data_IF_262965633215
#
_entry.id   IF_262965633215
#
_cell.length_a   1.000
_cell.length_b   1.000
_cell.length_c   1.000
_cell.angle_alpha   90.00
_cell.angle_beta   90.00
_cell.angle_gamma   90.00
#
_symmetry.space_group_name_H-M   'P 1'
#
loop_
_entity.id
_entity.type
_entity.pdbx_description
1 polymer ?
#
# COMPACT_ATOMS: atom_id res chain seq x y z
N UNK A 1 -8.43 5.03 -3.58
CA UNK A 1 -9.84 4.68 -2.03
C UNK A 1 -11.25 4.81 -2.88
N UNK A 2 -11.86 4.24 -1.98
CA UNK A 2 -13.28 4.10 -2.11
C UNK A 2 -13.91 5.91 -1.62
N UNK A 3 -14.30 6.87 -2.32
CA UNK A 3 -14.70 8.28 -1.98
C UNK A 3 -16.27 8.11 -1.15
N UNK A 4 -16.43 9.05 -0.67
CA UNK A 4 -18.02 9.47 -0.41
C UNK A 4 -19.14 9.30 -0.92
N UNK A 5 -18.81 9.53 -2.56
CA UNK A 5 -19.96 9.63 -3.68
C UNK A 5 -19.40 7.71 -4.06
N UNK A 6 -19.08 6.96 -3.55
CA UNK A 6 -19.07 5.52 -4.15
C UNK A 6 -18.23 5.43 -5.36
N UNK A 7 -17.07 6.58 -6.01
CA UNK A 7 -16.51 6.49 -6.64
C UNK A 7 -15.17 6.05 -6.57
N UNK A 8 -13.98 5.53 -7.25
CA UNK A 8 -12.59 5.14 -6.91
C UNK A 8 -12.25 6.66 -7.12
N UNK A 9 -11.42 6.87 -6.16
CA UNK A 9 -10.20 7.84 -6.39
C UNK A 9 -9.09 8.34 -5.70
N UNK A 10 -8.12 9.25 -5.94
CA UNK A 10 -7.11 9.28 -5.13
C UNK A 10 -6.06 9.15 -6.15
N UNK A 11 -4.75 9.45 -6.14
CA UNK A 11 -3.36 9.30 -6.81
C UNK A 11 -3.15 8.29 -8.37
N UNK A 12 -3.14 7.31 -7.78
CA UNK A 12 -3.12 5.94 -8.47
C UNK A 12 -4.33 6.20 -9.25
N UNK A 13 -5.01 6.48 -8.83
CA UNK A 13 -6.99 6.50 -9.71
C UNK A 13 -6.99 7.44 -10.90
N UNK A 14 -6.00 8.63 -10.42
CA UNK A 14 -6.15 10.06 -11.39
C UNK A 14 -5.11 9.48 -12.56
N UNK A 15 -3.48 9.27 -11.84
CA UNK A 15 -2.67 8.76 -13.08
C UNK A 15 -3.14 7.65 -14.17
N UNK A 16 -3.91 6.86 -13.31
CA UNK A 16 -4.68 6.01 -14.47
C UNK A 16 -5.11 6.40 -14.97
N UNK A 17 -6.25 7.11 -14.74
CA UNK A 17 -7.07 7.92 -15.68
C UNK A 17 -6.60 8.92 -16.64
N UNK A 18 -5.76 9.65 -16.14
CA UNK A 18 -5.01 10.41 -17.11
C UNK A 18 -4.20 9.72 -17.92
N UNK A 19 -3.22 8.37 -17.99
CA UNK A 19 -3.02 7.35 -19.09
C UNK A 19 -3.98 7.05 -19.81
N UNK A 20 -5.23 6.65 -19.65
CA UNK A 20 -6.17 5.88 -20.14
C UNK A 20 -6.54 6.73 -21.11
N UNK A 21 -6.87 8.23 -20.65
CA UNK A 21 -7.36 9.24 -21.40
C UNK A 21 -6.52 9.97 -22.46
N UNK A 22 -4.97 9.77 -22.46
CA UNK A 22 -4.00 9.82 -23.11
C UNK A 22 -3.88 8.87 -24.58
N UNK A 23 -4.29 7.56 -24.16
CA UNK A 23 -3.95 6.45 -25.23
C UNK A 23 -5.39 5.99 -25.65
N UNK A 24 -6.54 6.49 -25.41
CA UNK A 24 -7.73 6.59 -25.99
C UNK A 24 -8.41 5.27 -25.58
N UNK A 25 -8.16 4.64 -24.24
CA UNK A 25 -8.09 3.54 -23.31
C UNK A 25 -9.79 3.61 -22.54
N UNK A 26 -10.68 2.82 -22.45
CA UNK A 26 -11.59 2.63 -21.31
C UNK A 26 -11.36 2.18 -20.24
N UNK A 27 -10.92 3.20 -18.77
CA UNK A 27 -10.72 2.93 -17.50
C UNK A 27 -11.96 1.76 -16.86
N UNK A 28 -11.36 0.99 -16.22
CA UNK A 28 -12.19 0.42 -15.37
C UNK A 28 -11.45 0.09 -13.86
N UNK A 29 -12.15 0.57 -13.28
CA UNK A 29 -12.11 0.48 -11.81
C UNK A 29 -12.47 -0.13 -10.54
N UNK A 30 -11.81 -1.29 -10.25
CA UNK A 30 -12.61 -2.02 -9.52
C UNK A 30 -11.87 -2.26 -7.94
N UNK A 31 -12.16 -2.71 -6.79
CA UNK A 31 -11.52 -3.44 -5.79
C UNK A 31 -11.12 -4.43 -5.66
N UNK A 32 -9.74 -4.48 -5.21
CA UNK A 32 -9.04 -6.03 -5.27
C UNK A 32 -9.05 -6.27 -3.62
N UNK A 33 -9.20 -7.58 -3.57
CA UNK A 33 -8.74 -8.40 -2.28
C UNK A 33 -7.27 -8.15 -2.04
N UNK A 34 -6.58 -7.29 -1.37
CA UNK A 34 -5.26 -7.35 -1.23
C UNK A 34 -4.35 -8.27 -1.28
N UNK A 35 -4.42 -9.37 -0.77
CA UNK A 35 -4.23 -10.37 -0.74
C UNK A 35 -3.98 -11.31 -1.42
N UNK A 36 -4.99 -11.53 -2.25
CA UNK A 36 -5.57 -12.17 -3.75
C UNK A 36 -4.75 -11.23 -4.87
N UNK A 37 -4.21 -9.85 -4.83
CA UNK A 37 -3.85 -9.30 -6.01
C UNK A 37 -3.53 -9.92 -7.49
N UNK A 38 -2.23 -10.74 -7.18
CA UNK A 38 -1.80 -11.15 -7.86
C UNK A 38 -2.81 -12.65 -8.30
N UNK A 39 -2.85 -13.07 -7.55
CA UNK A 39 -4.38 -13.85 -8.49
C UNK A 39 -5.29 -13.66 -9.28
N UNK A 40 -5.84 -12.50 -8.99
CA UNK A 40 -7.17 -11.44 -10.01
C UNK A 40 -5.87 -11.32 -10.88
N UNK A 41 -4.97 -10.90 -11.01
CA UNK A 41 -4.14 -10.68 -12.36
C UNK A 41 -3.73 -11.31 -13.12
N UNK A 42 -3.55 -12.94 -12.69
CA UNK A 42 -3.61 -14.10 -13.63
C UNK A 42 -5.00 -15.32 -14.12
N UNK A 43 -5.40 -14.22 -12.91
CA UNK A 43 -6.95 -14.53 -13.85
C UNK A 43 -7.80 -13.82 -14.64
N UNK A 44 -6.85 -12.88 -15.03
CA UNK A 44 -7.28 -11.92 -15.97
C UNK A 44 -8.33 -11.20 -15.54
N UNK A 45 -9.04 -10.96 -14.45
CA UNK A 45 -10.20 -10.19 -13.53
C UNK A 45 -9.41 -8.74 -13.76
N UNK A 46 -8.22 -8.17 -14.14
CA UNK A 46 -7.32 -7.00 -14.68
C UNK A 46 -6.48 -6.92 -15.38
N UNK A 47 -6.42 -5.67 -15.98
CA UNK A 47 -4.98 -6.02 -16.75
C UNK A 47 -3.83 -5.40 -16.49
N UNK A 48 -3.55 -4.56 -15.09
CA UNK A 48 -2.68 -4.43 -14.07
C UNK A 48 -3.35 -4.33 -12.83
N UNK A 49 -2.17 -3.82 -12.07
CA UNK A 49 -2.55 -3.71 -10.36
C UNK A 49 -1.87 -2.17 -9.82
N UNK A 50 -2.61 -1.66 -9.92
CA UNK A 50 -2.02 -0.20 -9.88
C UNK A 50 -2.93 0.45 -8.72
N UNK A 51 -2.27 0.61 -7.24
CA UNK A 51 -3.14 0.74 -6.24
C UNK A 51 -1.64 1.12 -5.02
N UNK A 52 -0.74 1.80 -5.03
CA UNK A 52 0.14 1.48 -3.82
C UNK A 52 1.40 0.28 -3.62
N UNK A 53 1.12 -0.38 -4.59
CA UNK A 53 2.02 -1.86 -4.00
C UNK A 53 3.73 -1.53 -4.46
N UNK A 54 4.26 -2.26 -3.25
CA UNK A 54 5.31 -1.92 -3.33
C UNK A 54 5.63 -3.27 -4.00
N UNK A 55 7.48 -3.03 -4.96
CA UNK A 55 7.87 -3.64 -6.05
C UNK A 55 8.80 -4.70 -5.07
N UNK A 56 8.49 -5.97 -5.11
CA UNK A 56 9.19 -6.74 -4.09
C UNK A 56 9.83 -7.88 -5.52
N UNK A 57 11.20 -8.02 -4.80
CA UNK A 57 11.88 -9.28 -5.75
C UNK A 57 11.25 -10.32 -5.77
N UNK A 58 10.39 -11.27 -4.90
CA UNK A 58 9.67 -11.96 -5.22
C UNK A 58 8.29 -12.39 -6.14
N UNK A 59 8.40 -10.69 -6.58
CA UNK A 59 7.14 -10.77 -7.87
C UNK A 59 7.93 -11.19 -9.32
N UNK A 60 9.02 -10.13 -9.35
CA UNK A 60 10.08 -10.59 -10.27
C UNK A 60 9.85 -12.32 -10.61
N UNK A 61 11.00 -12.63 -9.31
CA UNK A 61 11.15 -13.85 -9.34
C UNK A 61 10.19 -14.86 -9.89
N UNK A 62 8.46 -14.54 -9.31
CA UNK A 62 7.88 -15.73 -9.89
C UNK A 62 7.15 -15.03 -11.49
N UNK A 63 8.05 -14.12 -11.69
CA UNK A 63 7.89 -14.10 -13.30
C UNK A 63 6.78 -12.91 -13.75
N UNK A 64 5.97 -11.92 -12.81
CA UNK A 64 5.08 -11.08 -12.94
C UNK A 64 6.46 -9.89 -13.61
N UNK A 65 5.86 -8.96 -14.47
CA UNK A 65 6.46 -7.67 -15.23
C UNK A 65 5.67 -6.99 -14.20
N UNK A 66 6.96 -5.55 -13.59
CA UNK A 66 7.06 -4.90 -13.12
C UNK A 66 7.69 -3.45 -13.40
N UNK A 67 6.68 -2.39 -13.61
CA UNK A 67 7.22 -1.12 -14.19
C UNK A 67 8.38 -0.89 -12.94
N UNK A 68 8.77 0.34 -13.89
CA UNK A 68 9.67 0.94 -12.91
C UNK A 68 9.01 1.89 -12.10
N UNK A 69 9.86 2.03 -10.84
CA UNK A 69 8.65 2.98 -9.70
C UNK A 69 7.98 4.24 -10.27
N UNK A 70 7.08 4.63 -9.62
CA UNK A 70 6.45 5.89 -10.33
C UNK A 70 6.21 6.19 -8.53
N UNK A 71 6.70 6.33 -7.10
CA UNK A 71 6.20 6.31 -6.33
C UNK A 71 7.37 6.44 -5.10
N UNK A 72 7.79 7.07 -4.39
CA UNK A 72 8.97 6.79 -3.57
C UNK A 72 8.15 6.43 -2.17
N UNK A 73 7.85 5.56 -0.48
CA UNK A 73 7.14 5.23 -0.07
C UNK A 73 8.11 5.20 1.00
N UNK A 74 7.56 5.11 2.39
CA UNK A 74 8.19 4.43 3.55
C UNK A 74 6.90 4.19 4.70
N UNK A 75 7.08 2.69 5.31
CA UNK A 75 6.17 2.32 6.49
C UNK A 75 6.05 3.43 7.61
N UNK A 76 5.14 3.65 7.90
CA UNK A 76 5.19 4.42 9.59
C UNK A 76 3.89 3.58 10.13
N UNK A 77 4.68 4.00 11.48
CA UNK A 77 3.30 4.10 12.50
C UNK A 77 2.06 4.61 12.71
N UNK A 78 1.04 4.36 13.08
CA UNK A 78 -0.15 5.46 12.84
C UNK A 78 -0.58 4.70 14.74
N UNK A 79 -0.97 5.90 15.60
CA UNK A 79 -1.40 5.69 16.76
C UNK A 79 -2.40 6.59 17.23
N UNK A 80 -3.24 6.53 18.19
CA UNK A 80 -4.40 7.04 18.92
C UNK A 80 -3.87 8.55 18.69
N UNK A 81 -4.22 9.31 18.69
CA UNK A 81 -3.71 11.20 19.24
C UNK A 81 -3.67 11.15 21.27
N UNK A 82 -2.60 11.28 21.66
CA UNK A 82 -2.30 11.40 23.13
C UNK A 82 -1.88 10.13 23.68
N UNK A 83 -1.38 8.81 22.80
CA UNK A 83 -0.77 7.67 23.13
C UNK A 83 0.54 8.25 23.47
N UNK A 84 1.18 7.43 24.58
CA UNK A 84 2.46 7.34 24.78
C UNK A 84 3.40 6.89 23.56
N UNK A 85 2.87 6.11 22.84
CA UNK A 85 3.90 5.59 21.79
C UNK A 85 4.25 6.93 21.33
N UNK A 86 6.00 7.15 21.24
CA UNK A 86 6.12 8.12 20.29
C UNK A 86 7.26 7.25 19.21
N UNK A 87 7.87 6.29 19.20
CA UNK A 87 8.85 5.24 18.14
C UNK A 87 8.53 3.82 17.91
N UNK A 88 9.18 3.44 17.23
CA UNK A 88 9.01 1.98 17.07
C UNK A 88 9.28 1.11 18.46
N UNK A 89 10.74 1.96 19.20
CA UNK A 89 11.14 0.98 20.55
C UNK A 89 9.90 0.99 21.51
N UNK A 90 8.84 2.35 21.73
CA UNK A 90 7.83 2.04 22.28
C UNK A 90 6.61 1.02 22.18
N UNK A 91 6.96 -0.13 20.79
CA UNK A 91 6.23 -1.16 20.59
C UNK A 91 5.84 -2.06 21.07
N UNK A 92 7.26 -2.15 21.81
CA UNK A 92 7.59 -3.43 23.09
C UNK A 92 5.78 -3.44 24.00
N UNK A 93 5.82 -5.06 23.85
CA UNK A 93 4.51 -5.41 24.69
C UNK A 93 3.56 -4.51 24.07
N UNK A 94 3.23 -4.18 23.31
CA UNK A 94 1.48 -3.56 22.17
C UNK A 94 1.21 -4.49 21.27
N UNK A 95 0.23 -4.48 21.02
CA UNK A 95 -0.70 -4.49 20.21
C UNK A 95 -0.96 -4.41 19.04
N UNK A 96 0.05 -4.83 17.67
CA UNK A 96 0.16 -3.85 16.83
C UNK A 96 -0.80 -4.34 15.49
N UNK A 97 -1.36 -3.97 14.61
CA UNK A 97 -1.93 -4.36 13.25
C UNK A 97 -1.35 -3.83 12.30
N UNK A 98 -1.67 -4.87 11.42
CA UNK A 98 -0.71 -4.46 9.79
C UNK A 98 -1.88 -5.22 8.61
N UNK A 99 -1.84 -4.93 7.67
CA UNK A 99 -3.00 -5.31 6.19
C UNK A 99 -2.33 -6.83 5.56
N UNK A 100 -3.08 -7.85 5.65
CA UNK A 100 -2.67 -8.87 5.28
C UNK A 100 -2.37 -8.95 3.37
N UNK A 101 -0.61 -9.41 3.41
CA UNK A 101 -0.62 -8.95 2.03
C UNK A 101 0.12 -7.87 1.64
N UNK A 102 0.29 -6.92 2.49
CA UNK A 102 1.27 -6.07 2.34
C UNK A 102 2.52 -5.82 2.60
N UNK A 103 3.58 -5.03 2.26
CA UNK A 103 4.85 -5.21 2.44
C UNK A 103 5.44 -4.66 3.89
N UNK A 104 4.52 -3.97 4.71
CA UNK A 104 4.43 -3.77 5.99
C UNK A 104 4.09 -5.44 6.58
N UNK A 105 3.23 -5.73 6.10
CA UNK A 105 3.50 -7.54 6.84
C UNK A 105 4.29 -8.09 6.53
N UNK A 106 5.18 -8.04 5.10
CA UNK A 106 6.27 -9.17 5.29
C UNK A 106 7.24 -8.34 5.91
N UNK A 107 7.55 -7.02 6.10
CA UNK A 107 8.91 -6.54 7.32
C UNK A 107 8.47 -7.35 8.53
N UNK A 108 7.73 -7.68 8.77
CA UNK A 108 7.37 -7.88 10.18
C UNK A 108 7.12 -9.38 10.40
N UNK A 109 7.16 -10.26 9.35
CA UNK A 109 7.47 -11.53 9.65
C UNK A 109 8.60 -12.12 9.43
N UNK A 110 8.46 -13.58 9.84
CA UNK A 110 9.71 -14.17 10.08
C UNK A 110 11.15 -14.40 8.80
N UNK A 111 11.80 -13.76 9.18
CA UNK A 111 13.24 -13.09 7.79
C UNK A 111 13.27 -11.78 7.41
N UNK A 112 11.73 -11.05 7.91
CA UNK A 112 11.75 -9.54 7.31
C UNK A 112 12.62 -8.65 8.32
N UNK A 113 12.74 -7.73 7.39
CA UNK A 113 13.72 -6.82 7.63
C UNK A 113 13.49 -6.02 9.74
N UNK A 114 11.91 -6.21 9.87
CA UNK A 114 11.97 -6.03 10.99
C UNK A 114 11.05 -7.38 12.16
N UNK A 115 11.58 -8.08 11.71
CA UNK A 115 10.88 -9.50 12.99
C UNK A 115 11.29 -9.32 13.69
N UNK A 116 12.76 -8.70 14.23
CA UNK A 116 12.95 -8.72 16.08
C UNK A 116 12.40 -7.27 16.37
N UNK A 117 11.85 -6.56 15.59
CA UNK A 117 10.98 -5.71 16.19
C UNK A 117 9.46 -6.49 16.82
N UNK A 118 8.95 -7.14 15.56
CA UNK A 118 7.65 -7.49 16.01
C UNK A 118 7.79 -8.64 16.68
N UNK A 119 8.57 -9.50 17.40
CA UNK A 119 9.18 -10.33 18.37
C UNK A 119 9.03 -9.88 19.51
N UNK A 120 9.09 -8.51 19.95
CA UNK A 120 9.19 -7.67 21.12
C UNK A 120 7.13 -7.22 21.35
N UNK A 121 6.38 -7.55 20.14
CA UNK A 121 5.03 -7.31 19.99
C UNK A 121 4.22 -8.00 21.29
N UNK A 122 3.19 -7.60 21.98
CA UNK A 122 2.36 -8.50 22.64
C UNK A 122 1.82 -9.09 21.85
N UNK A 123 1.25 -8.61 20.55
CA UNK A 123 0.40 -9.68 19.30
C UNK A 123 0.43 -8.89 18.31
N UNK A 124 0.56 -9.23 17.17
CA UNK A 124 0.61 -9.22 15.97
C UNK A 124 -0.74 -9.28 14.86
N UNK A 125 -1.74 -8.33 14.74
CA UNK A 125 -3.00 -8.36 14.50
C UNK A 125 -2.68 -8.24 12.69
N UNK A 126 -3.49 -9.01 12.09
CA UNK A 126 -3.19 -9.44 10.79
C UNK A 126 -4.69 -8.44 10.51
N UNK A 127 -5.43 -7.56 9.48
CA UNK A 127 -6.67 -7.24 8.84
C UNK A 127 -6.56 -7.25 7.53
N UNK A 128 -7.81 -7.58 7.18
CA UNK A 128 -8.27 -7.27 5.23
C UNK A 128 -7.73 -6.21 4.55
N UNK A 129 -7.98 -5.22 5.68
CA UNK A 129 -8.03 -3.60 4.87
C UNK A 129 -7.38 -2.51 5.89
N UNK A 130 -6.55 -1.04 5.36
CA UNK A 130 -6.12 -0.70 6.10
C UNK A 130 -7.70 -0.02 6.88
N UNK A 131 -8.83 -0.12 6.57
CA UNK A 131 -9.72 0.46 7.15
C UNK A 131 -10.12 -0.16 8.48
N UNK A 132 -9.77 -1.72 8.10
CA UNK A 132 -10.03 -2.51 9.28
C UNK A 132 -9.32 -2.29 10.61
N UNK A 133 -7.86 -2.35 9.83
CA UNK A 133 -6.35 -1.85 11.03
C UNK A 133 -7.13 -0.30 11.98
N UNK A 134 -7.51 0.57 11.19
CA UNK A 134 -8.08 2.02 11.67
C UNK A 134 -9.60 1.74 12.56
N UNK A 135 -10.19 1.00 12.02
CA UNK A 135 -11.15 0.94 12.90
C UNK A 135 -11.11 0.13 14.29
N UNK A 136 -9.85 -0.70 14.25
CA UNK A 136 -9.24 -1.25 15.61
C UNK A 136 -8.93 -0.51 16.47
N UNK A 137 -7.54 0.29 15.78
CA UNK A 137 -6.92 1.12 16.51
C UNK A 137 -7.63 2.42 17.23
N UNK A 138 -8.77 2.76 16.13
CA UNK A 138 -9.99 3.81 17.00
C UNK A 138 -10.77 3.18 17.89
N UNK A 139 -11.23 1.84 17.91
CA UNK A 139 -11.66 1.16 18.88
C UNK A 139 -10.73 0.90 20.26
N UNK A 140 -9.60 0.99 20.47
CA UNK A 140 -8.47 0.81 21.03
C UNK A 140 -8.37 -0.96 21.10
N UNK A 141 -9.03 -1.85 20.39
CA UNK A 141 -8.28 -3.35 20.22
C UNK A 141 -7.43 -3.30 19.90
N UNK A 142 -6.32 -2.68 19.07
CA UNK A 142 -4.76 -2.17 18.91
C UNK A 142 -4.37 -1.20 19.50
N UNK A 143 -3.13 -1.01 20.11
CA UNK A 143 -2.47 0.17 20.24
C UNK A 143 -1.41 0.92 19.15
N UNK A 144 -1.82 0.09 17.90
CA UNK A 144 -0.47 0.76 16.91
C UNK A 144 -0.85 0.41 15.50
N UNK A 145 -0.66 1.03 14.35
CA UNK A 145 -1.25 0.30 12.98
C UNK A 145 0.43 0.38 11.92
N UNK A 146 1.10 -0.39 11.86
CA UNK A 146 1.98 -0.33 10.67
C UNK A 146 1.65 -0.14 9.23
N UNK A 147 1.98 0.95 8.32
CA UNK A 147 1.04 1.71 7.04
C UNK A 147 1.73 2.39 6.21
N UNK A 148 1.46 1.90 5.13
CA UNK A 148 2.11 2.88 3.99
C UNK A 148 2.11 4.67 4.51
N UNK A 149 2.64 5.18 4.58
CA UNK A 149 3.32 7.05 4.98
C UNK A 149 1.68 7.27 4.03
N UNK A 150 1.34 7.47 2.78
CA UNK A 150 0.36 8.65 1.88
C UNK A 150 -0.72 7.71 2.94
N UNK A 151 -1.26 6.50 2.90
CA UNK A 151 -2.48 6.31 3.71
C UNK A 151 -2.75 6.53 4.61
N UNK A 152 -1.48 6.26 5.76
CA UNK A 152 -1.61 7.24 7.22
C UNK A 152 -1.81 8.35 7.60
N UNK A 153 -1.21 9.27 6.39
CA UNK A 153 -1.14 10.60 6.81
C UNK A 153 -2.71 11.37 5.95
N UNK A 154 -3.13 10.56 4.82
CA UNK A 154 -4.63 11.19 4.24
C UNK A 154 -5.89 10.48 4.90
N UNK A 155 -5.56 9.68 5.76
CA UNK A 155 -6.63 9.14 6.60
C UNK A 155 -6.56 9.71 7.95
N UNK A 156 -5.57 10.27 8.79
CA UNK A 156 -5.31 11.47 9.67
C UNK A 156 -5.96 12.61 9.25
N UNK A 157 -5.52 13.16 8.27
CA UNK A 157 -6.19 14.02 7.80
C UNK A 157 -7.69 14.03 7.22
N UNK A 158 -8.14 13.48 7.20
CA UNK A 158 -9.85 13.17 7.15
C UNK A 158 -10.39 12.82 8.45
N UNK A 159 -10.17 11.93 9.30
CA UNK A 159 -10.15 11.64 10.63
C UNK A 159 -9.45 12.35 12.02
N UNK A 160 -10.15 12.99 12.38
CA UNK A 160 -9.56 13.04 13.97
C UNK A 160 -9.20 12.34 14.94
N UNK A 161 -8.22 12.43 15.73
CA UNK A 161 -7.98 11.36 16.78
C UNK A 161 -6.76 10.58 16.22
N UNK A 162 -6.23 10.65 15.44
CA UNK A 162 -4.97 9.63 14.84
C UNK A 162 -3.40 10.86 14.94
N UNK A 163 -2.37 10.15 14.98
CA UNK A 163 -1.10 10.66 14.51
C UNK A 163 -0.32 9.88 14.24
N UNK A 164 0.42 10.09 13.01
CA UNK A 164 1.32 9.57 12.46
C UNK A 164 2.85 9.72 12.66
N UNK A 165 3.51 8.89 13.39
CA UNK A 165 4.70 9.34 14.15
C UNK A 165 5.70 9.57 12.96
N UNK A 166 6.57 10.21 12.95
CA UNK A 166 7.91 10.74 11.87
C UNK A 166 8.96 9.85 11.53
N UNK A 167 8.94 8.82 11.92
CA UNK A 167 9.63 7.26 12.40
C UNK A 167 9.49 6.78 10.99
N UNK A 168 10.18 6.57 9.98
CA UNK A 168 10.02 5.44 9.10
C UNK A 168 10.92 4.25 9.23
N UNK A 169 9.88 3.18 8.96
CA UNK A 169 10.05 1.75 9.46
C UNK A 169 10.70 1.30 8.34
N UNK A 170 10.79 1.75 6.87
CA UNK A 170 11.64 0.64 5.74
C UNK A 170 10.75 2.00 4.46
N UNK A 171 12.19 2.08 3.71
CA UNK A 171 11.88 2.62 2.75
C UNK A 171 11.74 1.70 1.34
N UNK A 172 11.02 2.11 0.35
CA UNK A 172 10.29 1.49 0.15
C UNK A 172 9.79 2.16 -1.75
N UNK A 173 9.64 1.47 -2.52
CA UNK A 173 9.22 1.79 -4.14
C UNK A 173 7.49 1.26 -4.67
N UNK A 174 6.93 2.19 -5.00
CA UNK A 174 5.57 1.54 -5.76
C UNK A 174 6.21 1.52 -7.27
N UNK A 175 5.09 0.61 -7.84
CA UNK A 175 5.11 0.40 -8.95
C UNK A 175 3.83 -0.54 -9.49
N UNK A 176 3.86 -1.02 -10.56
CA UNK A 176 2.34 -1.23 -11.41
C UNK A 176 2.96 -3.03 -12.15
N UNK A 177 1.74 -3.80 -11.60
CA UNK A 177 1.81 -5.38 -11.59
C UNK A 177 1.28 -5.35 -12.64
N UNK A 178 1.86 -6.53 -13.66
CA UNK A 178 1.00 -7.04 -15.03
C UNK A 178 1.75 -8.01 -15.08
N UNK A 179 0.80 -9.34 -15.77
CA UNK A 179 0.99 -10.63 -16.11
C UNK A 179 2.65 -11.06 -16.32
N UNK A 180 2.86 -11.79 -16.65
CA UNK A 180 4.27 -12.52 -17.31
C UNK A 180 3.52 -12.47 -18.69
N UNK A 181 4.75 -11.96 -19.57
CA UNK A 181 4.33 -11.70 -21.05
C UNK A 181 3.65 -10.71 -21.35
N UNK A 182 3.46 -9.59 -20.74
CA UNK A 182 2.75 -8.22 -21.10
C UNK A 182 3.90 -7.40 -20.69
N UNK A 183 5.71 -7.33 -21.41
CA UNK A 183 5.98 -6.44 -21.21
C UNK A 183 5.64 -5.43 -21.98
N UNK A 184 4.84 -5.44 -23.47
CA UNK A 184 4.60 -4.47 -24.52
C UNK A 184 3.86 -3.45 -23.86
N UNK A 185 2.42 -4.45 -22.96
CA UNK A 185 1.80 -3.36 -22.44
C UNK A 185 2.26 -2.44 -20.99
N UNK A 186 3.30 -3.43 -20.50
CA UNK A 186 3.82 -2.32 -19.21
C UNK A 186 5.04 -1.19 -20.23
N UNK A 187 5.45 -1.38 -21.06
CA UNK A 187 6.37 -0.67 -21.57
C UNK A 187 5.77 0.90 -22.27
N UNK A 188 4.33 0.73 -22.55
CA UNK A 188 2.92 1.16 -22.72
C UNK A 188 2.86 2.64 -22.32
N UNK A 189 2.24 1.97 -20.63
CA UNK A 189 2.64 2.28 -19.85
C UNK A 189 3.23 3.38 -19.06
N UNK A 190 4.20 2.83 -19.20
CA UNK A 190 5.53 3.66 -18.54
C UNK A 190 5.78 4.87 -19.13
N UNK A 191 5.47 4.37 -20.78
CA UNK A 191 5.87 5.94 -21.35
C UNK A 191 5.11 6.61 -21.68
N UNK A 192 3.65 6.59 -21.24
CA UNK A 192 2.47 7.49 -20.89
C UNK A 192 2.72 7.77 -19.74
N UNK A 193 3.01 7.77 -18.78
CA UNK A 193 3.83 8.12 -17.43
C UNK A 193 4.60 9.24 -17.74
N UNK A 194 5.18 8.63 -18.20
CA UNK A 194 6.81 9.81 -18.93
C UNK A 194 6.17 10.70 -19.28
N UNK A 195 5.64 10.93 -20.46
CA UNK A 195 4.89 11.78 -21.18
C UNK A 195 3.79 12.73 -20.34
N UNK A 196 3.28 12.32 -19.44
CA UNK A 196 2.29 13.15 -18.55
C UNK A 196 2.86 13.93 -17.54
N UNK A 197 4.36 13.18 -17.22
CA UNK A 197 5.05 13.38 -16.12
C UNK A 197 6.07 15.11 -17.04
N UNK A 198 6.04 14.74 -18.08
CA UNK A 198 7.01 15.95 -19.44
C UNK A 198 6.52 17.03 -19.70
N UNK A 199 4.92 16.65 -19.20
CA UNK A 199 3.93 17.89 -19.78
C UNK A 199 3.51 18.60 -19.07
N UNK A 200 3.93 17.99 -17.42
CA UNK A 200 2.92 18.87 -16.11
C UNK A 200 1.85 18.04 -15.68
#
# INVERSE_FOLDING_TARGET
YLGEDGQYTGFDVEVCKAVCDLLGWDLQVFGVNWDQKLVQLDAKECDCVWSGMTILDSMKEAGYVISAPYYDNTQVIMVKEGSDIKSSADLAGKVVAVQLGTSGEALLADGGDLADLAATFADLTTCDSFLKCFTELGGGAVDAVIVDKPVAVSYAESNKGFTVLDEGLGAEQYGIAFRAGDEELCATVEDAVAQLVANG
#
